data_IF_431349742685
#
_entry.id   IF_431349742685
#
_cell.length_a   1.000
_cell.length_b   1.000
_cell.length_c   1.000
_cell.angle_alpha   90.00
_cell.angle_beta   90.00
_cell.angle_gamma   90.00
#
_symmetry.space_group_name_H-M   'P 1'
#
loop_
_entity.id
_entity.type
_entity.pdbx_description
1 polymer ?
#
# COMPACT_ATOMS: atom_id res chain seq x y z
N UNK A 1 -7.81 4.50 7.96
CA UNK A 1 -6.63 5.26 8.10
C UNK A 1 -5.68 4.82 6.93
N UNK A 2 -5.34 5.49 5.75
CA UNK A 2 -3.93 5.47 5.03
C UNK A 2 -2.74 5.14 5.77
N UNK A 3 -2.01 4.20 4.83
CA UNK A 3 -0.61 4.51 4.98
C UNK A 3 0.21 4.16 4.19
N UNK A 4 1.55 5.16 3.77
CA UNK A 4 2.29 4.92 2.75
C UNK A 4 3.16 3.43 3.48
N UNK A 5 3.26 2.99 2.38
CA UNK A 5 4.20 1.40 2.13
C UNK A 5 5.23 2.01 1.32
N UNK A 6 6.26 1.61 1.59
CA UNK A 6 7.39 1.12 1.00
C UNK A 6 7.74 -0.11 0.54
N UNK A 7 9.23 -0.67 -0.02
CA UNK A 7 9.01 -1.67 -0.90
C UNK A 7 9.95 -2.54 0.73
N UNK A 8 10.19 -1.55 1.64
CA UNK A 8 11.07 -1.97 3.00
C UNK A 8 9.66 -2.52 3.95
N UNK A 9 8.91 -1.94 3.81
CA UNK A 9 7.63 -2.49 4.97
C UNK A 9 6.62 -3.30 4.53
N UNK A 10 6.54 -3.35 3.13
CA UNK A 10 5.32 -4.38 2.13
C UNK A 10 5.17 -5.77 2.94
N UNK A 11 6.08 -6.42 3.09
CA UNK A 11 5.90 -7.52 4.08
C UNK A 11 5.37 -7.19 5.46
N UNK A 12 5.69 -6.60 6.13
CA UNK A 12 5.40 -7.01 7.50
C UNK A 12 3.95 -5.97 7.56
N UNK A 13 3.84 -4.90 6.90
CA UNK A 13 2.39 -3.75 6.67
C UNK A 13 1.07 -4.99 5.95
N UNK A 14 1.69 -5.33 4.67
CA UNK A 14 0.80 -6.02 3.61
C UNK A 14 0.70 -7.59 4.04
N UNK A 15 1.71 -8.46 3.68
CA UNK A 15 2.00 -9.99 3.50
C UNK A 15 1.72 -10.16 4.95
N UNK A 16 2.04 -9.71 5.77
CA UNK A 16 1.94 -10.48 7.43
C UNK A 16 0.27 -9.95 7.98
N UNK A 17 -0.20 -8.84 7.20
CA UNK A 17 -1.29 -8.35 8.03
C UNK A 17 -2.53 -9.39 8.59
N UNK A 18 -2.98 -9.04 10.01
CA UNK A 18 -3.81 -10.32 10.18
C UNK A 18 -5.47 -10.12 9.12
N UNK A 19 -5.41 -8.63 8.79
CA UNK A 19 -6.76 -8.58 8.05
C UNK A 19 -6.62 -8.89 6.72
N UNK A 20 -7.64 -8.09 5.72
CA UNK A 20 -7.26 -7.82 4.33
C UNK A 20 -7.18 -6.57 4.35
N UNK A 21 -6.16 -6.08 3.30
CA UNK A 21 -5.63 -5.01 2.60
C UNK A 21 -5.79 -4.78 1.56
N UNK A 22 -6.51 -3.81 1.33
CA UNK A 22 -6.89 -3.06 0.11
C UNK A 22 -5.36 -1.78 -0.50
N UNK A 23 -4.95 -2.45 -1.59
CA UNK A 23 -3.46 -1.51 -1.98
C UNK A 23 -3.56 -0.56 -3.11
N UNK A 24 -3.55 0.28 -2.69
CA UNK A 24 -3.77 1.77 -4.13
C UNK A 24 -2.35 1.70 -4.53
N UNK A 25 -2.33 1.38 -5.78
CA UNK A 25 -1.14 1.33 -7.00
C UNK A 25 -1.26 2.96 -7.76
N UNK A 26 -0.67 4.13 -6.84
CA UNK A 26 -0.71 5.31 -7.57
C UNK A 26 0.79 6.06 -8.00
N UNK A 27 0.47 7.08 -8.48
CA UNK A 27 2.24 7.61 -9.32
C UNK A 27 1.81 9.10 -8.75
N UNK A 28 2.26 10.41 -8.91
CA UNK A 28 1.93 11.46 -9.02
C UNK A 28 1.16 12.36 -10.38
N UNK A 29 1.68 11.31 -11.27
CA UNK A 29 1.86 11.97 -12.18
C UNK A 29 0.54 10.77 -13.18
N UNK A 30 0.43 10.08 -12.26
CA UNK A 30 -1.01 9.42 -12.79
C UNK A 30 -2.32 9.53 -13.27
N UNK A 31 -2.60 10.32 -13.97
CA UNK A 31 -3.86 11.32 -13.97
C UNK A 31 -5.23 10.05 -13.62
N UNK A 32 -6.46 10.71 -13.05
CA UNK A 32 -7.65 10.16 -12.54
C UNK A 32 -7.34 8.72 -12.19
N UNK A 33 -6.79 8.58 -11.24
CA UNK A 33 -6.19 6.93 -10.19
C UNK A 33 -7.75 5.83 -9.93
#
# INVERSE_FOLDING_TARGET
MIKHVTKSTYEAEVLKSSVPVVVDFWAAWCGPC
#
